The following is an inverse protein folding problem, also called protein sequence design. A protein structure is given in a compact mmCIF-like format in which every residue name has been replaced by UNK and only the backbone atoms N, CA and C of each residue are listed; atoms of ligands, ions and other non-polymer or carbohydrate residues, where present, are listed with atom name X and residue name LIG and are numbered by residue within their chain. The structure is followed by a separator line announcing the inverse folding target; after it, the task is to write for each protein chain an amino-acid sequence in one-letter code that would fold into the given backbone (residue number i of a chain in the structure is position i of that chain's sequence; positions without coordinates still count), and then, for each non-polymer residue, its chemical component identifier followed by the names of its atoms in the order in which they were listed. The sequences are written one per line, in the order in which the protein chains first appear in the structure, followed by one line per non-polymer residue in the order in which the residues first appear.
data_IF_719335470024
#
_entry.id   IF_719335470024
#
_cell.length_a   1.000
_cell.length_b   1.000
_cell.length_c   1.000
_cell.angle_alpha   90.00
_cell.angle_beta   90.00
_cell.angle_gamma   90.00
#
_symmetry.space_group_name_H-M   'P 1'
#
loop_
_entity.id
_entity.type
_entity.pdbx_description
1 polymer ?
#
# COMPACT_ATOMS: atom_id res chain seq x y z
N UNK A 1 16.08 -10.53 -4.02
CA UNK A 1 14.62 -11.16 -4.15
C UNK A 1 13.72 -9.99 -4.23
N UNK A 2 12.56 -10.45 -4.65
CA UNK A 2 11.26 -9.90 -5.58
C UNK A 2 10.01 -10.06 -4.51
N UNK A 3 9.76 -8.60 -3.91
CA UNK A 3 8.44 -9.12 -3.34
C UNK A 3 6.98 -8.12 -4.28
N UNK A 4 6.01 -8.50 -4.36
CA UNK A 4 4.90 -7.72 -4.67
C UNK A 4 3.47 -7.66 -3.32
N UNK A 5 3.36 -6.81 -3.78
CA UNK A 5 2.34 -6.29 -2.55
C UNK A 5 1.28 -5.80 -3.31
N UNK A 6 0.39 -6.80 -2.84
CA UNK A 6 -1.70 -6.50 -3.56
C UNK A 6 -2.16 -5.78 -2.20
N UNK A 7 -2.72 -3.93 -2.45
CA UNK A 7 -3.47 -3.48 -1.37
C UNK A 7 -4.74 -3.65 -2.01
N UNK A 8 -5.79 -3.31 -1.14
CA UNK A 8 -7.08 -3.37 -1.36
C UNK A 8 -8.11 -2.06 -0.27
N UNK A 9 -8.46 -1.37 -0.13
CA UNK A 9 -9.12 -0.91 0.58
C UNK A 9 -10.47 -0.16 -0.22
N UNK A 10 -11.59 -0.03 0.72
CA UNK A 10 -12.94 0.37 0.51
C UNK A 10 -13.65 0.83 1.42
N UNK A 11 -15.17 1.24 1.15
CA UNK A 11 -15.63 1.80 2.04
C UNK A 11 -17.39 1.36 1.70
N UNK A 12 -18.12 0.94 2.45
CA UNK A 12 -19.30 1.36 2.10
C UNK A 12 -20.45 2.51 2.52
N UNK A 13 -20.60 3.14 1.50
CA UNK A 13 -20.92 4.91 1.26
C UNK A 13 -18.96 5.22 1.48
N UNK A 14 -19.36 6.85 1.02
CA UNK A 14 -18.34 7.51 0.92
C UNK A 14 -18.46 8.96 1.29
N UNK A 15 -18.43 8.81 2.34
CA UNK A 15 -17.84 7.92 3.66
C UNK A 15 -18.55 6.77 4.12
N UNK A 16 -17.87 5.83 5.18
CA UNK A 16 -18.99 4.98 5.34
C UNK A 16 -18.14 3.90 6.07
N UNK A 17 -18.54 2.75 6.70
CA UNK A 17 -17.41 1.52 7.44
C UNK A 17 -16.37 1.08 6.24
N UNK A 18 -14.93 1.07 7.03
CA UNK A 18 -14.24 0.65 5.81
C UNK A 18 -13.12 -0.46 6.27
N UNK A 19 -12.90 -1.03 4.94
CA UNK A 19 -11.78 -1.46 5.72
C UNK A 19 -10.24 -1.42 4.57
N UNK A 20 -9.29 -2.03 5.15
CA UNK A 20 -8.14 -2.16 4.46
C UNK A 20 -7.65 -3.81 4.44
N UNK A 21 -7.21 -4.12 3.03
CA UNK A 21 -6.60 -5.46 3.17
C UNK A 21 -4.97 -5.36 2.58
N UNK A 22 -4.31 -6.39 2.79
CA UNK A 22 -3.23 -6.22 2.01
C UNK A 22 -2.38 -7.91 2.31
N UNK A 23 -1.74 -7.89 1.20
CA UNK A 23 -1.30 -9.62 0.82
C UNK A 23 0.56 -9.48 -0.05
N UNK A 24 1.16 -10.03 0.62
CA UNK A 24 2.71 -10.11 -0.11
C UNK A 24 2.72 -11.15 -0.27
N UNK A 25 3.40 -11.15 -1.78
CA UNK A 25 4.21 -12.37 -1.67
C UNK A 25 5.56 -12.56 -2.37
N UNK A 26 5.92 -13.59 -2.02
CA UNK A 26 7.77 -13.72 -2.61
C UNK A 26 7.84 -13.74 -3.84
N UNK A 27 9.29 -13.83 -4.47
CA UNK A 27 9.19 -13.93 -5.95
C UNK A 27 9.22 -15.54 -6.51
N UNK A 28 9.00 -16.75 -5.43
CA UNK A 28 8.04 -18.05 -5.61
C UNK A 28 6.72 -17.70 -5.50
N UNK A 29 6.31 -16.75 -5.25
CA UNK A 29 4.42 -16.83 -4.93
C UNK A 29 4.55 -17.38 -3.39
N UNK A 30 4.85 -17.37 -2.51
CA UNK A 30 4.57 -17.69 -0.73
C UNK A 30 4.10 -16.64 -0.29
N UNK A 31 3.33 -16.55 0.16
CA UNK A 31 2.69 -15.52 0.95
C UNK A 31 3.37 -15.23 2.34
N UNK A 32 3.70 -14.04 2.24
CA UNK A 32 4.51 -13.76 3.74
C UNK A 32 4.01 -12.91 4.51
N UNK A 33 2.90 -12.44 4.45
CA UNK A 33 2.30 -11.11 4.83
C UNK A 33 0.90 -10.76 4.44
N UNK A 34 -0.01 -10.78 5.06
CA UNK A 34 -1.66 -10.82 5.25
C UNK A 34 -2.13 -9.89 5.88
N UNK A 35 -2.88 -8.65 5.69
CA UNK A 35 -3.53 -7.80 6.83
C UNK A 35 -4.87 -7.67 6.05
N UNK A 36 -5.47 -7.81 6.91
CA UNK A 36 -7.35 -7.41 6.95
C UNK A 36 -7.83 -6.45 7.91
N UNK A 37 -8.10 -5.03 8.19
CA UNK A 37 -8.17 -4.73 9.51
C UNK A 37 -9.30 -3.61 8.83
N UNK A 38 -10.26 -3.67 9.79
CA UNK A 38 -11.20 -2.88 9.92
C UNK A 38 -10.99 -1.29 10.59
N UNK A 39 -11.73 -0.39 9.62
CA UNK A 39 -10.80 1.33 9.82
C UNK A 39 -11.97 2.33 10.67
N UNK A 40 -12.99 1.52 10.78
CA UNK A 40 -13.87 2.24 11.64
C UNK A 40 -14.36 3.19 9.47
N UNK A 41 -15.27 4.53 10.16
CA UNK A 41 -15.85 5.32 9.22
C UNK A 41 -14.32 5.62 8.65
N UNK A 42 -14.64 6.15 7.18
CA UNK A 42 -13.63 6.41 6.04
C UNK A 42 -13.83 6.60 4.94
N UNK A 43 -13.36 7.17 3.91
CA UNK A 43 -13.82 7.23 2.48
C UNK A 43 -13.00 6.38 1.85
N UNK A 44 -13.04 5.98 0.70
CA UNK A 44 -12.21 5.08 -0.22
C UNK A 44 -10.82 5.43 -0.24
N UNK A 45 -10.38 6.73 -0.24
CA UNK A 45 -9.14 6.45 -1.16
C UNK A 45 -8.39 7.10 0.51
N UNK A 46 -8.73 7.12 1.67
CA UNK A 46 -8.27 6.87 2.66
C UNK A 46 -8.16 5.59 2.89
N UNK A 47 -9.17 4.27 2.93
CA UNK A 47 -8.66 3.05 3.21
C UNK A 47 -7.56 2.68 2.53
N UNK A 48 -7.76 3.10 1.08
CA UNK A 48 -6.97 2.39 0.05
C UNK A 48 -5.18 2.91 0.58
N UNK A 49 -5.41 4.37 0.62
CA UNK A 49 -3.80 4.50 1.81
C UNK A 49 -3.25 3.77 2.67
N UNK A 50 -4.34 3.13 3.82
CA UNK A 50 -4.30 2.84 5.08
C UNK A 50 -3.63 1.32 4.61
N UNK A 51 -4.10 0.63 3.22
CA UNK A 51 -3.88 -0.59 2.73
C UNK A 51 -2.40 -0.85 2.39
N UNK A 52 -1.92 0.37 1.75
CA UNK A 52 -1.04 0.13 1.20
C UNK A 52 0.30 0.61 2.54
N UNK A 53 -0.19 1.31 3.53
CA UNK A 53 0.73 1.59 4.68
C UNK A 53 1.08 0.26 5.68
N UNK A 54 -0.77 -0.34 5.92
CA UNK A 54 -0.38 -1.23 6.95
C UNK A 54 0.16 -2.44 6.10
N UNK A 55 0.21 -2.62 4.97
CA UNK A 55 0.93 -3.65 4.23
C UNK A 55 2.45 -3.64 4.64
N UNK A 56 2.75 -2.39 3.55
CA UNK A 56 4.47 -2.17 3.83
C UNK A 56 5.04 -1.88 5.13
N UNK A 57 4.35 -1.99 6.19
CA UNK A 57 4.39 -2.15 7.20
C UNK A 57 4.83 -3.34 8.23
N UNK A 58 3.56 -4.06 7.89
CA UNK A 58 3.84 -5.58 8.45
C UNK A 58 4.78 -6.28 7.41
N UNK A 59 4.87 -5.72 6.29
CA UNK A 59 6.24 -6.86 5.50
C UNK A 59 7.74 -6.21 5.96
N UNK A 60 7.70 -5.13 6.32
CA UNK A 60 8.68 -4.20 6.96
C UNK A 60 9.29 -5.06 8.12
N UNK A 61 8.11 -5.12 9.11
CA UNK A 61 7.80 -5.63 10.58
C UNK A 61 8.55 -7.71 10.35
N UNK A 62 8.66 -8.48 9.35
CA UNK A 62 9.00 -9.85 9.30
C UNK A 62 10.55 -9.95 8.83
N UNK A 63 11.04 -8.45 9.00
CA UNK A 63 12.37 -8.85 8.33
C UNK A 63 13.08 -7.99 9.31
N UNK A 64 14.90 -8.31 8.98
CA UNK A 64 15.60 -7.28 9.74
C UNK A 64 15.94 -5.75 9.04
N UNK A 65 16.03 -5.09 9.59
CA UNK A 65 15.82 -3.34 9.03
C UNK A 65 16.56 -2.61 8.11
N UNK A 66 18.04 -3.84 7.65
CA UNK A 66 17.97 -3.10 6.17
C UNK A 66 18.63 -3.88 5.65
N UNK A 67 16.62 -5.08 5.55
CA UNK A 67 16.76 -5.89 4.90
C UNK A 67 16.32 -5.48 3.15
N UNK A 68 14.73 -5.02 3.15
CA UNK A 68 15.13 -3.96 1.61
C UNK A 68 15.17 -3.31 0.93
N UNK A 69 16.66 -3.05 1.30
CA UNK A 69 17.71 -2.08 0.91
C UNK A 69 18.35 -2.75 -0.14
N UNK A 70 18.74 -3.89 -0.16
CA UNK A 70 18.60 -5.35 -1.19
C UNK A 70 17.60 -5.95 -2.17
N UNK A 71 16.67 -5.83 -1.81
CA UNK A 71 15.23 -6.47 -2.12
C UNK A 71 14.68 -5.24 -2.94
N UNK A 72 13.55 -5.82 -3.62
CA UNK A 72 12.61 -5.23 -4.90
C UNK A 72 11.55 -5.43 -4.10
N UNK A 73 10.49 -4.13 -4.07
CA UNK A 73 9.28 -4.29 -3.45
C UNK A 73 8.19 -3.34 -5.03
N UNK A 74 7.17 -4.49 -5.15
CA UNK A 74 6.50 -3.83 -6.07
C UNK A 74 4.78 -3.89 -5.90
N UNK A 75 4.17 -2.46 -5.56
CA UNK A 75 3.07 -2.60 -5.22
C UNK A 75 1.86 -2.26 -6.26
N UNK A 76 1.14 -3.08 -5.91
CA UNK A 76 -0.16 -3.10 -6.95
C UNK A 76 -1.63 -3.06 -6.37
N UNK A 77 -2.40 -1.94 -7.01
CA UNK A 77 -3.26 -1.85 -6.82
C UNK A 77 -4.62 -1.71 -7.49
N UNK A 78 -5.67 -1.81 -7.70
CA UNK A 78 -6.72 -0.97 -8.91
C UNK A 78 -7.49 0.59 -8.24
N UNK A 79 -6.77 1.26 -7.50
CA UNK A 79 -6.16 2.86 -7.57
C UNK A 79 -5.64 3.45 -8.28
N UNK A 80 -6.22 3.77 -9.49
CA UNK A 80 -5.27 4.38 -10.35
C UNK A 80 -4.81 6.09 -9.65
N UNK A 81 -5.81 6.47 -8.93
CA UNK A 81 -5.58 7.87 -8.01
C UNK A 81 -4.15 7.34 -6.89
N UNK A 82 -4.51 6.29 -6.35
CA UNK A 82 -3.22 6.00 -4.68
C UNK A 82 -1.78 5.97 -6.08
N UNK A 83 -2.12 5.09 -6.75
CA UNK A 83 -0.92 4.42 -7.25
C UNK A 83 -0.23 5.82 -8.19
N UNK A 84 -1.15 6.37 -9.07
CA UNK A 84 0.14 7.99 -9.68
C UNK A 84 -0.09 8.93 -8.54
N UNK A 85 0.12 9.32 -7.42
CA UNK A 85 0.06 10.03 -6.27
C UNK A 85 1.70 9.51 -5.99
N UNK A 86 1.35 8.14 -5.61
CA UNK A 86 2.50 7.71 -4.98
C UNK A 86 4.11 7.71 -6.12
N UNK A 87 3.74 7.65 -7.23
CA UNK A 87 4.88 7.71 -8.58
C UNK A 87 5.02 9.52 -8.79
N UNK A 88 4.13 9.68 -7.90
CA UNK A 88 4.55 11.92 -8.20
C UNK A 88 4.01 12.27 -9.20
N UNK A 89 3.24 11.18 -10.08
CA UNK A 89 2.29 11.81 -11.15
C UNK A 89 1.28 13.16 -10.89
N UNK A 90 0.64 11.91 -9.87
CA UNK A 90 -0.53 13.32 -9.22
C UNK A 90 -0.27 13.68 -8.34
N UNK A 91 -0.51 15.04 -8.10
CA UNK A 91 -0.52 15.56 -6.92
C UNK A 91 -1.31 15.50 -5.77
N UNK A 92 -1.19 15.37 -4.24
CA UNK A 92 -2.09 15.03 -3.15
C UNK A 92 -2.44 16.47 -3.13
N UNK A 93 -3.56 16.98 -3.46
CA UNK A 93 -4.25 17.85 -2.64
C UNK A 93 -5.20 18.10 -1.76
N UNK A 94 -6.21 16.78 -1.17
CA UNK A 94 -6.61 16.46 -0.31
C UNK A 94 -6.19 16.68 0.86
N UNK A 95 -7.08 17.67 2.28
CA UNK A 95 -6.26 17.50 3.36
C UNK A 95 -6.37 16.19 4.36
N UNK A 96 -7.22 15.03 3.93
CA UNK A 96 -7.08 14.10 4.80
C UNK A 96 -6.07 12.87 4.20
N UNK A 97 -5.66 13.19 2.82
CA UNK A 97 -4.81 12.20 2.38
C UNK A 97 -3.33 12.76 2.39
N UNK A 98 -3.27 14.13 2.37
CA UNK A 98 -1.65 14.76 2.60
C UNK A 98 -0.78 13.88 3.58
N UNK A 99 -1.63 13.54 4.89
CA UNK A 99 -0.56 12.93 5.72
C UNK A 99 -0.53 11.55 5.40
N UNK A 100 -1.69 10.79 4.83
CA UNK A 100 -1.29 9.65 4.74
C UNK A 100 -0.11 9.37 3.64
N UNK A 101 -0.22 10.24 2.48
CA UNK A 101 0.95 10.04 1.78
C UNK A 101 2.10 10.53 1.94
N UNK A 102 2.22 11.19 2.82
CA UNK A 102 3.67 11.97 3.44
C UNK A 102 3.90 10.60 4.76
N UNK A 103 2.98 10.02 5.28
CA UNK A 103 3.83 9.22 5.67
C UNK A 103 4.26 7.75 5.09
N UNK A 104 3.27 7.48 4.20
CA UNK A 104 3.56 6.32 2.96
C UNK A 104 5.06 6.63 2.49
N UNK A 105 5.28 7.39 2.11
CA UNK A 105 6.61 7.81 1.05
C UNK A 105 7.91 8.06 2.20
N UNK A 106 7.34 8.02 3.23
CA UNK A 106 8.43 8.15 3.92
C UNK A 106 8.85 6.95 4.48
N UNK A 107 7.86 6.30 4.97
CA UNK A 107 8.16 4.67 5.12
C UNK A 107 9.16 4.13 4.03
N UNK A 108 8.33 4.22 2.92
CA UNK A 108 8.96 3.91 1.59
C UNK A 108 10.97 3.81 1.68
N UNK A 109 10.95 5.12 1.77
CA UNK A 109 12.24 6.03 1.68
C UNK A 109 13.44 5.74 2.67
N UNK A 110 12.45 4.92 3.76
CA UNK A 110 13.61 4.95 4.84
C UNK A 110 13.80 3.23 5.13
N UNK A 111 12.37 2.39 4.81
CA UNK A 111 12.91 1.06 4.60
C UNK A 111 13.65 0.38 3.58
N UNK A 112 12.72 1.01 1.94
CA UNK A 112 13.51 0.10 0.90
C UNK A 112 13.98 1.19 -0.07
N UNK A 113 14.82 0.57 -0.82
CA UNK A 113 15.57 1.21 -1.79
C UNK A 113 15.18 1.28 -3.13
N UNK A 114 14.44 -0.32 -3.87
CA UNK A 114 13.81 -0.41 -4.97
C UNK A 114 12.14 -0.33 -4.81
N UNK A 115 11.80 0.53 -5.38
CA UNK A 115 9.80 0.44 -4.75
C UNK A 115 9.31 1.01 -5.94
N UNK A 116 8.42 0.50 -7.13
CA UNK A 116 7.95 0.38 -8.07
C UNK A 116 6.35 0.38 -7.80
N UNK A 117 5.49 0.74 -8.53
CA UNK A 117 3.96 0.91 -8.14
C UNK A 117 3.31 0.74 -9.65
N UNK A 118 1.85 -0.38 -9.80
CA UNK A 118 1.65 -0.55 -10.83
C UNK A 118 0.00 -0.81 -10.56
N UNK A 119 -0.70 0.05 -11.41
CA UNK A 119 -2.24 0.40 -11.38
C UNK A 119 -2.77 -1.45 -12.24
N UNK A 120 -3.82 -2.06 -11.68
CA UNK A 120 -4.09 -3.19 -12.15
C UNK A 120 -5.34 -3.14 -11.85
N UNK A 121 -6.52 -3.87 -12.94
CA UNK A 121 -7.47 -4.21 -12.71
C UNK A 121 -8.07 -4.87 -11.34
N UNK A 122 -9.44 -3.96 -11.50
CA UNK A 122 -9.93 -5.13 -10.09
C UNK A 122 -10.06 -6.50 -9.80
N UNK A 123 -10.25 -7.13 -10.91
CA UNK A 123 -10.30 -8.52 -10.95
C UNK A 123 -8.86 -9.34 -11.29
N UNK A 124 -7.82 -8.49 -10.57
CA UNK A 124 -6.74 -9.13 -10.72
C UNK A 124 -6.30 -8.48 -9.40
N UNK A 125 -6.76 -8.11 -8.54
CA UNK A 125 -6.59 -7.18 -7.52
C UNK A 125 -7.01 -8.30 -5.53
#
# INVERSE_FOLDING_TARGET
MNYTLYADGGARGNPGPAGAGAVVFDAIGKRVVEVSDYLGVATNNIAEYEAVLRGIKALAGEFPADYFHTATLTIKMDSKLVIEQLKGAYKVKHPNLVPRYLETKNFLARHFTTVSFEHVPRERN
#
